data_IF_871537579954
#
_entry.id   IF_871537579954
#
_cell.length_a   1.000
_cell.length_b   1.000
_cell.length_c   1.000
_cell.angle_alpha   90.00
_cell.angle_beta   90.00
_cell.angle_gamma   90.00
#
_symmetry.space_group_name_H-M   'P 1'
#
loop_
_entity.id
_entity.type
_entity.pdbx_description
1 polymer ?
#
# COMPACT_ATOMS: atom_id res chain seq x y z
N UNK A 1 13.46 4.43 -4.71
CA UNK A 1 13.39 5.02 -3.56
C UNK A 1 14.71 5.80 -2.94
N UNK A 2 13.64 7.38 -2.82
CA UNK A 2 14.63 8.32 -2.81
C UNK A 2 14.41 8.92 -1.33
N UNK A 3 15.00 9.09 -0.69
CA UNK A 3 15.51 9.59 0.97
C UNK A 3 15.24 11.21 1.17
N UNK A 4 14.49 11.32 1.41
CA UNK A 4 14.46 12.92 1.91
C UNK A 4 15.32 13.43 2.56
N UNK A 5 16.23 14.56 2.00
CA UNK A 5 17.32 15.28 2.92
C UNK A 5 16.70 16.16 3.52
N UNK A 6 16.07 16.30 4.43
CA UNK A 6 15.39 16.85 5.19
C UNK A 6 16.69 18.10 6.11
N UNK A 7 15.74 18.87 6.02
CA UNK A 7 17.28 20.51 6.67
C UNK A 7 18.12 19.89 7.69
N UNK A 8 19.14 19.82 8.22
CA UNK A 8 19.73 20.02 9.31
C UNK A 8 19.20 21.71 9.97
N UNK A 9 18.76 20.91 11.28
CA UNK A 9 18.84 22.00 12.35
C UNK A 9 20.20 22.00 12.65
N UNK A 10 20.85 23.86 12.63
CA UNK A 10 21.93 23.76 12.98
C UNK A 10 22.60 23.05 14.59
N UNK A 11 23.90 22.43 14.55
CA UNK A 11 23.98 22.03 15.96
C UNK A 11 23.41 22.63 16.89
N UNK A 12 23.52 23.96 17.25
CA UNK A 12 23.05 24.52 18.40
C UNK A 12 21.89 24.61 18.61
N UNK A 13 20.87 23.60 17.71
CA UNK A 13 19.29 23.55 18.47
C UNK A 13 19.05 21.82 18.52
N UNK A 14 18.32 22.06 19.81
CA UNK A 14 17.63 20.77 19.61
C UNK A 14 16.26 20.68 18.99
N UNK A 15 15.51 19.82 18.43
CA UNK A 15 14.63 19.76 17.25
C UNK A 15 13.41 18.66 18.34
N UNK A 16 12.20 18.77 18.49
CA UNK A 16 11.05 17.93 19.01
C UNK A 16 9.70 18.01 17.31
N UNK A 17 9.90 17.10 16.95
CA UNK A 17 8.15 16.99 16.27
C UNK A 17 7.18 16.66 17.03
N UNK A 18 5.81 16.94 16.34
CA UNK A 18 5.02 15.87 16.68
C UNK A 18 4.06 16.31 15.48
N UNK A 19 3.93 15.56 14.36
CA UNK A 19 3.19 15.36 13.04
C UNK A 19 1.64 14.42 13.38
N UNK A 20 0.80 14.93 12.82
CA UNK A 20 -0.24 14.53 12.54
C UNK A 20 -0.58 14.48 11.17
N UNK A 21 -0.78 13.17 10.33
CA UNK A 21 -1.38 13.19 9.53
C UNK A 21 -3.01 12.89 9.06
N UNK A 22 -3.37 13.09 8.67
CA UNK A 22 -5.20 13.52 9.14
C UNK A 22 -5.87 12.90 7.08
N UNK A 23 -6.27 11.49 7.38
CA UNK A 23 -6.42 11.02 5.68
C UNK A 23 -7.84 11.23 6.20
N UNK A 24 -8.35 12.13 4.89
CA UNK A 24 -9.41 12.77 4.03
C UNK A 24 -10.68 11.01 3.40
N UNK A 25 -12.02 10.91 3.17
CA UNK A 25 -12.15 10.25 2.36
C UNK A 25 -12.04 10.33 0.95
N UNK A 26 -11.65 11.15 0.34
CA UNK A 26 -11.08 11.62 -0.80
C UNK A 26 -9.66 10.77 -0.91
N UNK A 27 -9.05 10.32 0.18
CA UNK A 27 -7.11 9.70 0.45
C UNK A 27 -6.51 10.78 0.05
N UNK A 28 -7.14 11.90 0.11
CA UNK A 28 -5.52 13.48 0.78
C UNK A 28 -5.50 13.18 1.90
N UNK A 29 -4.34 13.60 1.95
CA UNK A 29 -3.50 14.09 3.25
C UNK A 29 -3.23 14.92 3.93
N UNK A 30 -3.98 15.50 4.73
CA UNK A 30 -4.11 16.73 5.24
C UNK A 30 -2.64 16.06 6.72
N UNK A 31 -1.56 16.98 6.44
CA UNK A 31 -0.47 17.16 7.62
C UNK A 31 -0.41 18.29 8.29
N UNK A 32 -0.23 18.02 9.74
CA UNK A 32 0.12 19.52 10.52
C UNK A 32 1.38 18.93 11.47
N UNK A 33 2.84 19.77 10.94
CA UNK A 33 3.87 19.83 11.42
C UNK A 33 3.79 20.28 12.82
N UNK A 34 3.54 20.13 14.32
CA UNK A 34 4.06 20.91 15.68
C UNK A 34 5.86 20.70 15.86
N UNK A 35 6.34 21.48 15.69
CA UNK A 35 7.71 21.72 15.70
C UNK A 35 8.13 22.84 17.36
N UNK A 36 9.17 22.15 17.89
CA UNK A 36 9.72 22.63 18.64
C UNK A 36 11.27 23.19 18.51
N UNK A 37 11.73 24.25 18.75
CA UNK A 37 13.35 24.28 18.72
C UNK A 37 13.88 24.98 20.00
N UNK A 38 14.80 24.11 20.72
CA UNK A 38 15.39 24.64 21.65
C UNK A 38 16.50 25.19 21.71
N UNK A 39 16.83 26.40 22.01
CA UNK A 39 18.66 26.90 21.61
C UNK A 39 19.47 26.25 22.92
N UNK A 40 20.51 25.48 22.03
CA UNK A 40 21.49 25.36 23.81
C UNK A 40 22.56 26.10 23.83
N UNK A 41 22.69 27.44 23.01
CA UNK A 41 23.27 28.73 23.39
C UNK A 41 22.95 29.81 23.43
N UNK A 42 23.67 30.74 24.23
CA UNK A 42 23.32 32.08 24.73
C UNK A 42 23.18 33.65 23.90
N UNK A 43 24.01 32.99 22.75
CA UNK A 43 23.93 34.05 21.95
C UNK A 43 23.50 34.17 20.39
N UNK A 44 23.22 32.89 20.11
CA UNK A 44 22.44 32.85 19.02
C UNK A 44 20.74 32.35 18.94
N UNK A 45 19.91 33.03 17.57
CA UNK A 45 18.81 32.87 17.40
C UNK A 45 18.22 32.03 16.12
N UNK A 46 17.29 31.35 15.69
CA UNK A 46 16.87 30.75 14.52
C UNK A 46 16.14 31.63 13.92
N UNK A 47 16.59 32.14 12.68
CA UNK A 47 15.98 33.36 11.96
C UNK A 47 14.81 32.71 10.62
N UNK A 48 15.03 31.63 10.89
CA UNK A 48 14.46 30.93 9.67
C UNK A 48 14.37 29.11 9.48
N UNK A 49 13.63 28.51 8.95
CA UNK A 49 13.40 26.97 9.33
C UNK A 49 12.92 26.80 7.44
N UNK A 50 13.85 25.59 7.21
CA UNK A 50 13.91 25.10 6.08
C UNK A 50 13.52 23.57 6.34
N UNK A 51 12.14 22.50 5.05
CA UNK A 51 12.53 21.35 4.97
C UNK A 51 12.59 21.37 3.52
N UNK A 52 12.60 19.77 3.34
CA UNK A 52 12.21 19.24 1.85
C UNK A 52 11.73 18.36 2.20
N UNK A 53 10.29 18.33 1.56
CA UNK A 53 9.36 17.24 1.36
C UNK A 53 9.68 16.38 0.35
N UNK A 54 10.01 15.06 0.41
CA UNK A 54 9.25 14.23 -0.78
C UNK A 54 8.27 13.84 -1.20
N UNK A 55 7.36 15.05 -1.33
CA UNK A 55 6.31 15.23 -2.34
C UNK A 55 6.48 15.97 -3.10
N UNK A 56 5.59 16.23 -4.27
CA UNK A 56 5.34 17.24 -4.82
C UNK A 56 3.86 17.81 -5.44
N UNK A 57 2.76 16.88 -4.82
CA UNK A 57 1.43 17.06 -4.73
C UNK A 57 0.69 17.99 -3.32
N UNK A 58 1.59 19.00 -3.11
CA UNK A 58 1.14 19.51 -2.02
C UNK A 58 0.61 21.38 -2.78
N UNK A 59 -0.04 21.39 -1.62
CA UNK A 59 -1.48 22.26 -1.84
C UNK A 59 -1.53 22.97 -0.33
N UNK A 60 -2.80 23.94 -0.17
CA UNK A 60 -2.84 24.74 1.13
C UNK A 60 -1.87 24.85 2.28
N UNK A 61 -0.72 25.48 1.83
CA UNK A 61 0.52 25.08 2.64
C UNK A 61 0.31 26.45 3.52
N UNK A 62 0.41 26.74 4.52
CA UNK A 62 0.87 27.70 5.57
C UNK A 62 1.15 27.03 7.07
N UNK A 63 1.95 28.52 7.81
CA UNK A 63 2.40 28.04 8.49
C UNK A 63 2.03 29.19 9.98
N UNK A 64 2.49 29.13 11.09
CA UNK A 64 2.42 29.77 11.97
C UNK A 64 3.09 29.81 13.62
N UNK A 65 3.55 30.73 14.14
CA UNK A 65 4.14 30.47 15.29
C UNK A 65 3.62 31.45 16.39
N UNK A 66 4.57 31.59 17.52
CA UNK A 66 3.17 31.90 18.68
C UNK A 66 3.13 33.23 18.66
N UNK A 67 3.45 34.07 17.78
CA UNK A 67 3.54 35.67 17.29
C UNK A 67 2.27 35.68 16.42
N UNK A 68 2.09 34.99 14.89
CA UNK A 68 0.87 34.84 14.41
C UNK A 68 1.17 33.85 13.11
N UNK A 69 0.65 34.50 11.73
CA UNK A 69 0.84 33.76 11.08
C UNK A 69 1.89 33.79 10.43
N UNK A 70 3.21 32.74 9.45
CA UNK A 70 4.33 33.15 8.25
C UNK A 70 3.64 32.58 7.26
N UNK A 71 4.64 33.91 6.49
CA UNK A 71 3.80 33.28 4.56
C UNK A 71 5.02 32.30 4.56
N UNK A 72 4.74 31.03 3.82
CA UNK A 72 5.74 29.62 3.74
C UNK A 72 6.57 30.50 2.13
N UNK A 73 7.91 30.58 1.57
CA UNK A 73 8.20 30.65 0.75
C UNK A 73 8.56 28.96 0.39
N UNK A 74 7.90 28.68 -1.04
CA UNK A 74 7.77 27.46 -1.74
C UNK A 74 8.52 27.30 -2.86
N UNK A 75 9.06 26.28 -3.19
CA UNK A 75 9.99 26.00 -4.26
C UNK A 75 10.01 24.69 -4.56
N UNK A 76 9.07 24.56 -5.52
CA UNK A 76 8.95 22.76 -6.05
C UNK A 76 10.02 22.68 -7.19
N UNK A 77 10.45 21.31 -7.00
CA UNK A 77 11.67 20.19 -8.04
C UNK A 77 10.73 19.34 -8.09
N UNK A 78 11.73 18.51 -9.60
CA UNK A 78 11.02 17.38 -10.13
C UNK A 78 10.55 16.30 -9.17
N UNK A 79 11.05 15.85 -7.74
CA UNK A 79 10.72 15.15 -6.71
C UNK A 79 10.51 15.83 -5.27
N UNK A 80 10.64 16.84 -5.18
CA UNK A 80 11.22 17.15 -4.07
C UNK A 80 10.27 18.78 -3.98
N UNK A 81 9.38 19.30 -2.67
CA UNK A 81 9.26 20.52 -2.30
C UNK A 81 9.99 21.01 -1.37
N UNK A 82 10.67 22.23 -1.50
CA UNK A 82 11.46 23.02 -0.57
C UNK A 82 10.19 24.33 0.04
N UNK A 83 10.49 24.45 1.40
CA UNK A 83 9.46 25.63 2.09
C UNK A 83 10.45 25.98 3.15
N UNK A 84 10.68 27.52 3.05
CA UNK A 84 11.22 28.02 3.76
C UNK A 84 10.67 28.72 4.62
N UNK A 85 10.55 29.31 6.27
CA UNK A 85 9.60 29.78 6.88
C UNK A 85 10.40 31.17 7.62
N UNK A 86 10.43 32.08 7.59
CA UNK A 86 10.92 33.64 8.02
C UNK A 86 10.47 33.65 9.55
N UNK A 87 10.74 33.52 10.75
CA UNK A 87 10.07 33.68 11.87
C UNK A 87 9.65 34.77 12.14
N UNK A 88 8.85 35.51 12.99
CA UNK A 88 8.02 36.88 13.32
C UNK A 88 9.07 36.94 14.45
N UNK A 89 9.34 36.48 15.06
CA UNK A 89 9.95 37.25 16.59
C UNK A 89 11.59 36.34 16.92
N UNK A 90 12.47 36.70 17.31
CA UNK A 90 13.86 36.20 17.87
C UNK A 90 13.91 35.68 18.97
N UNK A 91 13.92 34.43 19.60
CA UNK A 91 13.83 33.74 20.45
C UNK A 91 15.99 33.59 20.90
N UNK A 92 16.25 34.38 21.55
CA UNK A 92 17.43 34.39 21.87
C UNK A 92 17.42 33.47 23.50
N UNK A 93 18.09 33.29 23.84
CA UNK A 93 18.96 32.52 24.86
C UNK A 93 19.05 31.40 24.82
N UNK A 94 19.88 30.76 26.09
CA UNK A 94 20.00 29.42 26.20
C UNK A 94 18.84 28.39 26.86
N UNK A 95 18.20 27.73 26.42
CA UNK A 95 17.43 26.81 26.34
C UNK A 95 15.94 27.53 26.50
N UNK A 96 15.71 28.60 25.79
CA UNK A 96 14.93 29.32 24.92
C UNK A 96 14.01 28.26 24.21
N UNK A 97 12.51 28.06 23.45
CA UNK A 97 11.68 27.42 23.12
C UNK A 97 11.40 28.69 22.03
N UNK A 98 11.39 28.06 20.62
CA UNK A 98 10.56 28.46 19.43
C UNK A 98 9.99 27.44 18.97
N UNK A 99 7.97 27.54 18.74
CA UNK A 99 7.35 26.89 18.62
C UNK A 99 6.68 27.39 17.25
N UNK A 100 6.47 26.36 16.35
CA UNK A 100 5.78 26.94 15.40
C UNK A 100 5.13 25.79 14.17
N UNK A 101 4.21 25.70 13.54
CA UNK A 101 3.35 24.45 13.00
C UNK A 101 3.61 25.11 11.43
N UNK A 102 3.47 23.51 10.64
CA UNK A 102 3.56 24.10 9.18
C UNK A 102 2.40 22.81 8.83
N UNK A 103 1.55 23.50 8.19
CA UNK A 103 0.55 22.35 7.70
C UNK A 103 0.60 22.89 5.85
N UNK A 104 -0.31 21.42 5.42
CA UNK A 104 0.01 21.65 4.07
C UNK A 104 -1.26 19.73 3.81
N UNK A 105 -1.70 19.91 2.86
CA UNK A 105 -2.66 18.63 2.14
C UNK A 105 -1.99 18.35 1.08
N UNK A 106 -1.69 17.41 0.79
CA UNK A 106 -0.60 16.62 -0.06
C UNK A 106 -1.67 15.09 -0.80
N UNK A 107 -1.31 14.72 -1.91
CA UNK A 107 -2.28 13.60 -2.62
C UNK A 107 -0.78 12.48 -2.34
N UNK A 108 0.12 12.78 -1.63
CA UNK A 108 1.09 11.79 -1.73
C UNK A 108 1.72 10.49 -1.15
N UNK A 109 0.96 10.72 -0.12
CA UNK A 109 0.56 9.90 1.50
C UNK A 109 -0.29 8.80 1.18
N UNK A 110 -1.37 8.71 0.65
CA UNK A 110 -2.15 7.72 0.50
C UNK A 110 -2.77 7.71 -0.38
N UNK A 111 -3.37 6.76 -0.80
CA UNK A 111 -4.33 6.37 -2.52
C UNK A 111 -5.16 5.02 -2.41
N UNK A 112 -6.06 5.82 -3.12
CA UNK A 112 -7.38 4.61 -2.93
C UNK A 112 -7.50 3.83 -4.20
N UNK A 113 -7.96 2.68 -4.28
CA UNK A 113 -7.82 1.65 -5.10
C UNK A 113 -9.35 1.09 -4.73
N UNK A 114 -10.07 1.66 -5.67
CA UNK A 114 -11.12 1.05 -5.20
C UNK A 114 -11.97 0.97 -3.97
N UNK A 115 -11.78 0.02 -2.76
CA UNK A 115 -12.73 0.05 -2.00
C UNK A 115 -11.26 -0.08 -0.34
N UNK A 116 -9.71 -0.51 -1.58
CA UNK A 116 -8.44 -0.17 -0.74
C UNK A 116 -8.40 0.98 -0.16
N UNK A 117 -7.87 1.92 1.11
CA UNK A 117 -6.89 2.57 1.20
C UNK A 117 -5.61 2.28 1.55
N UNK A 118 -4.43 2.71 0.70
CA UNK A 118 -2.99 2.57 0.78
C UNK A 118 -2.33 3.87 1.09
N UNK A 119 -1.20 3.67 2.70
CA UNK A 119 -1.04 4.63 3.43
C UNK A 119 0.52 4.72 3.30
N UNK A 120 1.55 5.43 2.54
CA UNK A 120 2.70 5.50 3.10
C UNK A 120 3.55 6.93 3.14
N UNK A 121 3.95 6.79 4.61
CA UNK A 121 4.40 8.14 4.97
C UNK A 121 5.98 7.33 5.22
N UNK A 122 6.64 8.47 4.44
CA UNK A 122 7.95 8.42 4.55
C UNK A 122 8.58 8.29 5.78
N UNK A 123 9.89 7.32 6.12
CA UNK A 123 10.54 7.08 6.88
C UNK A 123 11.71 8.80 7.16
N UNK A 124 11.62 8.84 8.65
CA UNK A 124 12.51 10.33 9.39
C UNK A 124 13.98 9.68 8.99
N UNK A 125 14.94 10.36 9.41
CA UNK A 125 16.58 10.27 9.13
C UNK A 125 16.80 10.71 10.20
N UNK A 126 17.62 9.76 11.23
CA UNK A 126 17.95 10.25 12.21
C UNK A 126 19.02 10.93 12.44
N UNK A 127 18.98 12.21 13.41
CA UNK A 127 19.81 13.24 13.59
C UNK A 127 20.43 13.54 15.03
N UNK A 128 21.42 13.77 15.24
CA UNK A 128 22.16 13.89 16.72
C UNK A 128 21.09 15.29 17.33
N UNK A 129 20.66 15.82 16.66
CA UNK A 129 19.83 17.50 16.68
C UNK A 129 18.41 16.88 17.17
N UNK A 130 17.90 15.74 16.99
CA UNK A 130 16.35 15.15 17.11
C UNK A 130 16.09 14.53 18.38
N UNK A 131 15.47 15.09 19.54
CA UNK A 131 15.51 14.75 21.00
C UNK A 131 14.08 13.55 20.66
N UNK A 132 12.73 13.99 19.72
CA UNK A 132 11.68 13.66 19.74
C UNK A 132 10.63 13.60 18.96
N UNK A 133 10.27 12.37 18.46
CA UNK A 133 9.40 12.63 17.41
C UNK A 133 8.11 11.73 17.78
N UNK A 134 7.24 12.27 17.37
CA UNK A 134 5.89 11.77 17.36
C UNK A 134 4.64 11.71 16.33
N UNK A 135 4.42 10.57 15.67
CA UNK A 135 3.60 10.44 14.35
C UNK A 135 2.52 9.97 14.96
N UNK A 136 1.27 10.93 14.37
CA UNK A 136 -0.33 10.72 15.13
C UNK A 136 -0.99 10.23 13.20
N UNK A 137 -1.52 8.74 13.04
CA UNK A 137 -2.17 8.87 11.42
C UNK A 137 -3.30 8.76 12.30
N UNK A 138 -4.62 9.34 11.72
CA UNK A 138 -5.65 9.54 11.65
C UNK A 138 -6.59 9.08 10.40
N UNK A 139 -7.32 7.96 10.79
CA UNK A 139 -7.72 7.29 9.58
C UNK A 139 -8.91 7.09 9.82
N UNK A 140 -10.13 7.89 8.33
CA UNK A 140 -11.54 7.82 8.86
C UNK A 140 -12.29 6.59 9.03
N UNK A 141 -13.24 6.24 10.23
CA UNK A 141 -13.51 4.95 10.60
C UNK A 141 -14.28 3.93 9.39
N UNK A 142 -14.44 5.19 8.62
CA UNK A 142 -15.09 4.48 7.05
C UNK A 142 -14.38 3.46 6.59
N UNK A 143 -13.17 3.82 6.53
CA UNK A 143 -12.31 2.45 5.96
C UNK A 143 -11.73 1.20 6.92
N UNK A 144 -12.55 1.17 8.26
CA UNK A 144 -13.02 0.27 9.02
C UNK A 144 -11.15 0.28 9.97
N UNK A 145 -10.66 -0.79 9.97
CA UNK A 145 -9.52 -1.44 10.61
C UNK A 145 -8.73 -1.82 9.73
N UNK A 146 -7.06 -1.52 10.00
CA UNK A 146 -5.74 -1.47 9.06
C UNK A 146 -6.15 -3.47 9.01
N UNK A 147 -5.75 -3.57 7.39
CA UNK A 147 -5.22 -5.34 6.94
C UNK A 147 -4.14 -5.42 7.88
N UNK A 148 -2.93 -4.45 7.32
CA UNK A 148 -1.75 -4.64 8.11
C UNK A 148 -1.58 -3.05 8.04
N UNK A 149 -0.26 -2.97 8.95
CA UNK A 149 0.62 -1.57 9.56
C UNK A 149 1.79 -2.44 9.83
N UNK A 150 2.90 -1.67 9.43
CA UNK A 150 4.16 -2.08 9.44
C UNK A 150 4.87 -0.53 9.66
N UNK A 151 5.24 0.12 10.81
CA UNK A 151 5.88 -1.05 11.88
C UNK A 151 4.29 -0.93 12.98
N UNK A 152 4.28 -1.79 13.71
CA UNK A 152 2.97 -2.19 14.44
C UNK A 152 2.54 -0.27 15.54
N UNK A 153 1.78 0.00 15.64
CA UNK A 153 1.45 1.41 16.45
C UNK A 153 1.76 1.35 17.89
N UNK A 154 2.48 1.55 18.76
CA UNK A 154 2.92 1.62 19.77
C UNK A 154 0.99 1.73 20.74
N UNK A 155 0.54 2.55 20.30
CA UNK A 155 -1.13 2.74 20.74
C UNK A 155 -1.89 3.34 19.58
N UNK A 156 -2.84 2.86 19.90
CA UNK A 156 -4.38 2.71 18.74
C UNK A 156 -5.44 2.80 19.04
N UNK A 157 -6.31 4.27 19.24
CA UNK A 157 -7.59 4.02 19.63
C UNK A 157 -8.59 4.57 18.66
N UNK A 158 -9.78 4.61 18.57
CA UNK A 158 -10.76 5.40 17.90
C UNK A 158 -11.63 6.82 19.21
N UNK A 159 -11.77 7.57 17.98
CA UNK A 159 -11.94 9.08 18.66
C UNK A 159 -12.49 9.88 17.37
N UNK A 160 -13.86 10.46 17.50
CA UNK A 160 -14.07 11.13 16.47
C UNK A 160 -13.74 10.98 14.56
N UNK A 161 -14.91 9.92 14.91
CA UNK A 161 -14.93 9.08 13.72
C UNK A 161 -13.92 8.90 13.17
N UNK A 162 -13.00 8.78 13.73
CA UNK A 162 -10.92 8.79 13.41
C UNK A 162 -10.83 7.11 13.93
N UNK A 163 -9.88 6.54 13.41
CA UNK A 163 -9.35 5.31 14.01
C UNK A 163 -7.65 6.42 14.24
N UNK A 164 -7.04 6.04 15.31
CA UNK A 164 -5.75 6.57 15.98
C UNK A 164 -4.71 6.09 15.74
N UNK A 165 -3.61 6.14 14.72
CA UNK A 165 -2.29 5.26 15.24
C UNK A 165 -1.46 5.80 15.64
N UNK A 166 -0.46 5.48 16.80
CA UNK A 166 0.49 6.47 17.55
C UNK A 166 1.67 5.78 17.24
N UNK A 167 3.24 6.51 16.90
CA UNK A 167 4.41 6.20 16.37
C UNK A 167 5.30 6.63 17.45
N UNK A 168 6.31 6.28 17.67
CA UNK A 168 7.22 6.61 18.35
C UNK A 168 8.60 6.84 17.52
N UNK A 169 9.90 7.71 18.31
CA UNK A 169 10.82 7.51 17.30
C UNK A 169 11.52 6.39 16.92
N UNK A 170 11.58 6.02 18.39
CA UNK A 170 12.32 4.42 17.85
C UNK A 170 11.80 3.51 17.04
N UNK A 171 10.66 3.87 16.79
CA UNK A 171 9.81 2.72 15.69
C UNK A 171 10.22 3.46 14.40
N UNK A 172 10.27 4.77 14.03
CA UNK A 172 10.33 5.39 12.70
C UNK A 172 11.55 5.54 12.49
N UNK A 173 12.55 5.82 13.19
CA UNK A 173 13.94 5.52 12.64
C UNK A 173 14.51 4.72 11.72
N UNK A 174 14.96 5.32 10.45
CA UNK A 174 14.87 4.67 9.12
C UNK A 174 13.82 3.42 8.75
N UNK A 175 12.35 4.03 8.97
CA UNK A 175 11.31 2.50 9.17
C UNK A 175 10.41 3.66 8.53
N UNK A 176 9.59 3.71 7.17
CA UNK A 176 8.46 4.03 6.78
C UNK A 176 7.31 3.53 7.29
N UNK A 177 6.27 4.39 7.50
CA UNK A 177 4.69 3.82 7.52
C UNK A 177 4.39 3.61 6.61
N UNK A 178 3.90 2.08 6.72
CA UNK A 178 2.57 1.40 5.31
C UNK A 178 1.74 0.62 6.19
N UNK A 179 0.53 1.09 5.03
CA UNK A 179 -0.85 0.63 5.81
C UNK A 179 -1.88 0.47 4.74
N UNK A 180 -2.16 -0.50 5.24
CA UNK A 180 -3.60 -0.84 4.07
C UNK A 180 -4.30 -0.70 5.26
N UNK A 181 -5.99 -0.39 4.20
CA UNK A 181 -7.20 -0.45 5.07
C UNK A 181 -8.69 -0.65 3.64
N UNK A 182 -9.16 -1.52 4.28
CA UNK A 182 -10.27 -2.37 3.67
C UNK A 182 -10.29 -3.51 3.80
N UNK A 183 -11.47 -4.16 3.20
CA UNK A 183 -11.68 -6.00 3.65
C UNK A 183 -11.62 -6.77 2.07
N UNK A 184 -11.92 -6.34 1.37
CA UNK A 184 -12.24 -6.87 -0.32
C UNK A 184 -12.21 -6.09 -1.47
N UNK A 185 -11.56 -6.32 -2.73
CA UNK A 185 -12.10 -5.46 -3.94
C UNK A 185 -13.13 -6.58 -4.68
N UNK A 186 -14.11 -6.02 -5.25
CA UNK A 186 -14.79 -6.63 -6.57
C UNK A 186 -14.44 -6.06 -7.90
N UNK A 187 -14.09 -7.21 -8.85
CA UNK A 187 -13.92 -7.38 -10.29
C UNK A 187 -14.59 -7.89 -11.36
N UNK A 188 -15.13 -7.15 -12.17
CA UNK A 188 -16.18 -7.76 -13.24
C UNK A 188 -15.17 -8.71 -13.96
N UNK A 189 -16.12 -9.78 -14.22
CA UNK A 189 -15.42 -10.11 -15.97
C UNK A 189 -15.83 -11.00 -16.49
N UNK A 190 -14.66 -11.33 -17.38
CA UNK A 190 -15.96 -11.76 -18.85
C UNK A 190 -15.01 -12.78 -19.71
N UNK A 191 -14.66 -14.18 -19.77
CA UNK A 191 -14.09 -15.09 -19.70
C UNK A 191 -14.84 -15.77 -21.36
N UNK A 192 -13.45 -16.02 -22.01
CA UNK A 192 -14.44 -16.56 -23.60
C UNK A 192 -12.96 -17.51 -23.82
N UNK A 193 -13.88 -18.58 -23.80
CA UNK A 193 -13.22 -19.79 -24.80
C UNK A 193 -13.88 -20.41 -26.17
N UNK A 194 -12.94 -21.16 -26.61
CA UNK A 194 -13.23 -21.32 -27.91
C UNK A 194 -12.81 -22.83 -27.73
N UNK A 195 -13.81 -24.15 -27.47
CA UNK A 195 -13.49 -25.34 -27.93
C UNK A 195 -13.55 -25.92 -29.32
N UNK A 196 -12.59 -26.42 -30.05
CA UNK A 196 -12.60 -26.74 -31.46
C UNK A 196 -12.57 -28.30 -31.36
N UNK A 197 -13.14 -29.05 -31.89
CA UNK A 197 -13.38 -30.31 -31.83
C UNK A 197 -12.90 -30.53 -33.48
N UNK A 198 -12.32 -31.30 -34.02
CA UNK A 198 -11.77 -31.27 -35.48
C UNK A 198 -11.32 -33.13 -35.38
N UNK A 199 -12.37 -33.82 -34.89
CA UNK A 199 -12.58 -35.24 -35.09
C UNK A 199 -13.91 -35.25 -36.02
N UNK A 200 -14.04 -36.95 -35.89
CA UNK A 200 -15.29 -36.62 -36.99
C UNK A 200 -16.34 -37.34 -36.02
N UNK A 201 -15.97 -37.54 -35.11
CA UNK A 201 -17.10 -37.96 -34.01
C UNK A 201 -17.21 -37.16 -32.67
N UNK A 202 -18.55 -36.44 -32.18
CA UNK A 202 -18.73 -36.53 -31.13
C UNK A 202 -18.15 -36.32 -29.85
N UNK A 203 -17.06 -35.44 -29.16
CA UNK A 203 -16.06 -35.24 -27.95
C UNK A 203 -16.85 -34.54 -27.28
N UNK A 204 -16.27 -34.89 -25.60
CA UNK A 204 -16.15 -34.21 -24.68
C UNK A 204 -14.92 -33.17 -24.62
N UNK A 205 -15.21 -32.07 -24.57
CA UNK A 205 -14.37 -31.35 -23.67
C UNK A 205 -14.36 -30.17 -22.21
N UNK A 206 -13.68 -30.16 -21.96
CA UNK A 206 -13.47 -29.75 -20.54
C UNK A 206 -12.64 -28.02 -20.57
N UNK A 207 -13.94 -27.04 -19.69
CA UNK A 207 -12.94 -25.73 -19.33
C UNK A 207 -12.71 -25.34 -17.65
N UNK A 208 -11.76 -25.27 -17.51
CA UNK A 208 -11.69 -24.60 -16.13
C UNK A 208 -12.13 -23.39 -15.66
N UNK A 209 -12.99 -23.40 -14.81
CA UNK A 209 -13.62 -21.88 -14.11
C UNK A 209 -13.07 -21.70 -13.04
N UNK A 210 -12.55 -20.35 -12.66
CA UNK A 210 -12.29 -20.06 -11.60
C UNK A 210 -12.71 -20.67 -10.37
N UNK A 211 -12.21 -21.02 -9.31
CA UNK A 211 -12.77 -21.61 -7.82
C UNK A 211 -13.11 -20.28 -7.11
N UNK A 212 -13.94 -20.45 -5.48
CA UNK A 212 -13.64 -19.82 -4.63
C UNK A 212 -11.87 -20.53 -3.97
N UNK A 213 -11.81 -19.54 -3.33
CA UNK A 213 -10.12 -19.69 -2.60
C UNK A 213 -10.59 -19.40 -1.63
N UNK A 214 -9.47 -19.24 -0.23
CA UNK A 214 -9.55 -18.28 1.18
C UNK A 214 -9.13 -17.01 0.88
N UNK A 215 -8.75 -16.89 -0.69
CA UNK A 215 -8.49 -15.12 -1.17
C UNK A 215 -9.26 -14.76 -2.22
N UNK A 216 -9.96 -15.87 -2.30
CA UNK A 216 -11.03 -14.67 -3.42
C UNK A 216 -12.64 -16.11 -3.47
N UNK A 217 -13.57 -15.12 -4.16
CA UNK A 217 -14.91 -15.68 -3.69
C UNK A 217 -15.50 -15.44 -5.59
N UNK A 218 -16.22 -16.37 -6.26
CA UNK A 218 -16.38 -15.59 -7.46
C UNK A 218 -17.90 -16.38 -7.50
N UNK A 219 -18.48 -14.66 -7.97
CA UNK A 219 -20.13 -14.91 -8.53
C UNK A 219 -20.61 -15.11 -10.26
N UNK A 220 -20.84 -16.19 -10.71
CA UNK A 220 -21.25 -16.11 -11.99
C UNK A 220 -22.48 -15.88 -12.20
N UNK A 221 -23.19 -14.94 -13.32
CA UNK A 221 -24.17 -14.60 -13.89
C UNK A 221 -24.30 -14.78 -14.79
N UNK A 222 -23.74 -15.27 -15.18
CA UNK A 222 -23.96 -16.59 -16.84
C UNK A 222 -23.02 -17.16 -17.24
N UNK A 223 -23.52 -18.53 -17.98
CA UNK A 223 -21.99 -19.46 -18.53
C UNK A 223 -23.17 -19.84 -19.69
N UNK A 224 -22.52 -19.17 -20.99
CA UNK A 224 -23.39 -19.38 -22.05
C UNK A 224 -22.43 -19.87 -23.57
N UNK A 225 -23.19 -20.89 -23.30
CA UNK A 225 -24.02 -22.44 -23.47
C UNK A 225 -23.51 -22.79 -22.12
N UNK A 226 -24.71 -23.02 -21.34
CA UNK A 226 -24.58 -23.90 -19.70
C UNK A 226 -23.86 -25.53 -20.23
N UNK A 227 -22.68 -25.73 -19.29
CA UNK A 227 -22.23 -26.52 -19.27
C UNK A 227 -23.15 -27.90 -18.85
N UNK A 228 -23.47 -29.33 -19.67
CA UNK A 228 -23.89 -30.37 -19.13
C UNK A 228 -23.88 -30.84 -17.86
N UNK A 229 -22.39 -30.63 -17.61
CA UNK A 229 -22.00 -31.02 -15.81
C UNK A 229 -20.58 -29.85 -15.76
N UNK A 230 -20.82 -29.81 -14.16
CA UNK A 230 -19.66 -29.13 -13.73
C UNK A 230 -19.04 -30.21 -12.28
N UNK A 231 -17.53 -30.29 -12.16
CA UNK A 231 -17.24 -31.14 -10.85
C UNK A 231 -15.83 -30.23 -10.89
N UNK A 232 -15.27 -30.93 -9.79
CA UNK A 232 -14.20 -30.48 -9.09
C UNK A 232 -12.85 -31.32 -9.32
N UNK A 233 -11.99 -30.70 -10.01
CA UNK A 233 -10.75 -31.05 -9.95
C UNK A 233 -9.84 -31.90 -8.79
N UNK A 234 -8.95 -32.60 -9.09
CA UNK A 234 -7.83 -32.43 -7.90
C UNK A 234 -7.19 -31.37 -7.61
N UNK A 235 -7.33 -30.24 -8.32
CA UNK A 235 -6.75 -28.77 -7.87
C UNK A 235 -7.33 -28.10 -7.25
N UNK A 236 -8.61 -28.25 -7.60
CA UNK A 236 -10.15 -27.62 -6.51
C UNK A 236 -10.76 -26.47 -7.85
N UNK A 237 -10.29 -26.86 -9.05
CA UNK A 237 -10.75 -26.10 -10.29
C UNK A 237 -12.35 -26.69 -10.20
N UNK A 238 -13.24 -25.60 -10.84
CA UNK A 238 -14.48 -26.10 -11.14
C UNK A 238 -14.29 -26.40 -12.65
N UNK A 239 -14.58 -27.34 -12.90
CA UNK A 239 -14.28 -28.34 -14.38
C UNK A 239 -15.61 -28.22 -15.00
N UNK A 240 -15.82 -27.45 -16.39
CA UNK A 240 -17.31 -27.59 -16.93
C UNK A 240 -16.90 -28.18 -18.42
N UNK A 241 -17.90 -29.34 -18.04
CA UNK A 241 -17.95 -30.43 -19.44
C UNK A 241 -19.03 -30.10 -20.50
N UNK A 242 -18.37 -30.07 -21.48
CA UNK A 242 -19.25 -29.81 -23.32
C UNK A 242 -18.96 -30.81 -23.74
N UNK A 243 -20.42 -31.43 -24.45
CA UNK A 243 -20.11 -32.33 -25.72
C UNK A 243 -20.20 -31.12 -26.88
N UNK A 244 -19.54 -31.30 -27.46
CA UNK A 244 -19.14 -30.60 -29.29
C UNK A 244 -18.95 -31.77 -29.96
N UNK A 245 -19.49 -31.20 -30.92
CA UNK A 245 -20.58 -32.03 -32.42
C UNK A 245 -18.96 -32.05 -33.32
N UNK A 246 -18.95 -32.86 -34.01
CA UNK A 246 -17.87 -33.13 -35.05
C UNK A 246 -17.47 -32.00 -35.67
N UNK A 247 -16.09 -31.55 -36.30
CA UNK A 247 -15.73 -30.46 -37.30
C UNK A 247 -16.79 -28.91 -36.74
N UNK A 248 -16.54 -28.82 -35.49
CA UNK A 248 -17.32 -27.73 -34.79
C UNK A 248 -16.24 -26.70 -34.11
N UNK A 249 -16.69 -25.75 -33.48
CA UNK A 249 -16.24 -24.81 -32.35
C UNK A 249 -17.22 -24.42 -32.04
N UNK A 250 -16.99 -24.71 -30.58
CA UNK A 250 -17.91 -24.03 -29.77
C UNK A 250 -17.47 -22.93 -29.01
N UNK A 251 -18.18 -21.52 -28.87
CA UNK A 251 -17.59 -20.33 -28.15
C UNK A 251 -18.41 -20.18 -27.07
N UNK A 252 -17.98 -19.95 -25.27
CA UNK A 252 -18.29 -20.08 -24.18
C UNK A 252 -17.88 -18.67 -23.81
N UNK A 253 -19.01 -18.19 -23.28
CA UNK A 253 -18.32 -16.90 -22.49
C UNK A 253 -19.14 -16.76 -21.26
N UNK A 254 -18.18 -16.49 -19.98
CA UNK A 254 -18.91 -16.75 -18.82
C UNK A 254 -18.38 -15.16 -18.22
N UNK A 255 -19.77 -14.84 -17.43
CA UNK A 255 -19.59 -13.28 -17.08
C UNK A 255 -20.13 -13.60 -15.64
N UNK A 256 -19.46 -12.45 -14.59
CA UNK A 256 -19.51 -12.81 -13.17
C UNK A 256 -18.26 -11.88 -12.64
N UNK A 257 -18.22 -11.75 -11.35
CA UNK A 257 -17.83 -10.99 -10.50
C UNK A 257 -16.61 -11.71 -9.90
N UNK A 258 -15.52 -11.25 -9.36
CA UNK A 258 -14.65 -12.07 -8.52
C UNK A 258 -14.20 -11.14 -7.19
N UNK A 259 -14.72 -11.41 -6.29
CA UNK A 259 -14.49 -10.75 -4.68
C UNK A 259 -13.15 -11.30 -4.27
N UNK A 260 -11.89 -10.10 -4.06
CA UNK A 260 -10.58 -10.66 -3.91
C UNK A 260 -10.71 -10.28 -2.01
N UNK A 261 -10.49 -11.00 -1.44
CA UNK A 261 -9.76 -10.96 -0.02
C UNK A 261 -8.07 -10.86 0.46
N UNK A 262 -7.63 -9.76 0.95
CA UNK A 262 -6.11 -9.73 1.21
C UNK A 262 -6.04 -10.35 2.21
N UNK A 263 -6.69 -10.53 3.55
CA UNK A 263 -6.76 -12.08 4.23
C UNK A 263 -7.72 -13.39 3.63
N UNK A 264 -6.93 -14.36 4.20
CA UNK A 264 -7.50 -15.38 3.79
C UNK A 264 -8.84 -15.38 4.66
N UNK A 265 -10.06 -16.12 4.38
CA UNK A 265 -10.83 -15.98 4.82
C UNK A 265 -11.10 -17.92 5.36
N UNK A 266 -11.24 -17.61 6.62
CA UNK A 266 -11.48 -19.38 7.23
C UNK A 266 -12.79 -20.32 6.86
N UNK A 267 -13.63 -19.51 6.53
CA UNK A 267 -14.75 -20.43 6.07
C UNK A 267 -14.37 -21.18 4.74
N UNK A 268 -13.68 -20.34 4.04
CA UNK A 268 -13.48 -21.17 2.85
C UNK A 268 -12.44 -21.85 2.82
N UNK A 269 -12.10 -23.21 2.94
CA UNK A 269 -11.21 -24.26 3.29
C UNK A 269 -10.35 -24.08 1.77
N UNK A 270 -8.77 -23.92 2.54
CA UNK A 270 -7.60 -24.28 1.49
C UNK A 270 -7.70 -25.78 0.69
N UNK A 271 -7.49 -25.28 -0.61
CA UNK A 271 -7.59 -27.14 -0.95
C UNK A 271 -5.94 -27.47 -0.65
N UNK A 272 -5.68 -28.55 0.15
CA UNK A 272 -4.36 -29.30 0.76
C UNK A 272 -4.33 -30.31 -0.68
N UNK A 273 -3.45 -29.68 -1.73
CA UNK A 273 -2.83 -30.95 -2.52
C UNK A 273 -1.60 -31.40 -1.48
N UNK A 274 -2.69 -32.52 -1.86
CA UNK A 274 -1.68 -33.78 -1.33
C UNK A 274 -0.85 -34.55 -1.66
N UNK A 275 -0.25 -34.61 -3.18
CA UNK A 275 1.25 -34.95 -4.34
C UNK A 275 1.20 -33.69 -5.00
N UNK A 276 2.24 -32.94 -5.36
CA UNK A 276 2.94 -32.22 -5.71
C UNK A 276 3.55 -32.90 -7.04
N UNK A 277 4.18 -34.24 -6.68
CA UNK A 277 4.97 -34.82 -7.97
C UNK A 277 4.16 -35.03 -8.70
N UNK A 278 3.03 -34.82 -9.75
CA UNK A 278 2.54 -34.87 -10.80
C UNK A 278 3.06 -33.56 -11.47
N UNK A 279 3.46 -32.44 -10.87
CA UNK A 279 3.45 -31.20 -11.82
C UNK A 279 5.34 -31.08 -12.04
N UNK A 280 5.70 -32.02 -10.66
CA UNK A 280 7.32 -32.36 -11.47
C UNK A 280 7.24 -33.26 -12.96
N UNK A 281 6.67 -33.97 -13.60
CA UNK A 281 6.85 -34.39 -14.83
C UNK A 281 6.70 -33.65 -16.00
N UNK A 282 7.66 -34.58 -16.90
CA UNK A 282 8.15 -33.63 -18.13
C UNK A 282 6.52 -33.62 -19.15
N UNK A 283 6.20 -32.82 -19.73
CA UNK A 283 5.03 -32.61 -20.44
C UNK A 283 5.79 -32.13 -21.54
N UNK A 284 5.10 -32.15 -23.03
CA UNK A 284 5.44 -31.45 -24.02
C UNK A 284 5.95 -30.31 -24.41
N UNK A 285 5.37 -29.35 -23.69
CA UNK A 285 5.85 -27.33 -23.70
C UNK A 285 6.94 -27.81 -21.95
N UNK A 286 6.96 -28.88 -20.81
CA UNK A 286 7.48 -28.42 -19.57
C UNK A 286 8.51 -29.41 -19.80
N UNK A 287 10.02 -28.92 -20.18
CA UNK A 287 10.82 -29.82 -20.43
C UNK A 287 11.52 -29.89 -19.23
N UNK A 288 11.40 -30.40 -18.05
CA UNK A 288 12.42 -30.94 -17.02
C UNK A 288 13.26 -31.56 -17.13
N UNK A 289 13.45 -32.82 -18.19
CA UNK A 289 14.51 -33.37 -18.42
C UNK A 289 15.71 -32.92 -19.32
N UNK A 290 15.11 -31.76 -19.68
CA UNK A 290 16.09 -30.68 -20.46
C UNK A 290 17.83 -30.50 -19.73
N UNK A 291 18.89 -31.03 -20.53
CA UNK A 291 20.11 -31.60 -19.75
C UNK A 291 21.11 -29.76 -19.43
N UNK A 292 20.43 -28.85 -20.32
CA UNK A 292 20.99 -27.82 -20.35
C UNK A 292 20.24 -27.12 -19.04
N UNK A 293 19.11 -27.15 -18.81
CA UNK A 293 18.51 -26.76 -17.56
C UNK A 293 18.95 -27.11 -16.44
N UNK A 294 18.81 -28.59 -16.39
CA UNK A 294 19.55 -28.84 -15.14
C UNK A 294 21.07 -28.33 -14.73
N UNK A 295 21.66 -28.39 -15.65
CA UNK A 295 23.09 -27.98 -15.61
C UNK A 295 23.10 -26.68 -14.96
N UNK A 296 22.47 -25.88 -15.47
CA UNK A 296 22.51 -24.39 -15.42
C UNK A 296 21.65 -24.35 -13.63
N UNK A 297 20.56 -24.98 -13.25
CA UNK A 297 19.85 -25.03 -11.97
C UNK A 297 20.54 -25.30 -10.82
N UNK A 298 21.71 -26.29 -11.85
CA UNK A 298 21.92 -26.60 -10.16
C UNK A 298 23.70 -25.87 -10.03
N UNK A 299 23.66 -24.97 -11.16
CA UNK A 299 25.20 -23.85 -11.05
C UNK A 299 24.69 -22.47 -9.69
N UNK A 300 22.97 -22.29 -10.47
CA UNK A 300 22.26 -21.35 -10.09
C UNK A 300 22.36 -21.11 -8.85
N UNK A 301 22.16 -22.26 -7.46
CA UNK A 301 21.71 -22.46 -6.30
C UNK A 301 20.59 -20.96 -6.10
N UNK A 302 19.49 -21.67 -5.47
CA UNK A 302 18.41 -20.81 -5.44
C UNK A 302 18.75 -20.10 -3.65
N UNK A 303 18.89 -19.11 -3.37
CA UNK A 303 19.46 -18.55 -1.70
C UNK A 303 17.70 -18.96 -1.28
#
# INVERSE_FOLDING_TARGET
>A
MIIPKFAYAADNFDTLYKITYIVQPDASVKVEQRITLTNKLVDIYATQYSVSLGATRIREIWAQDDFGPITPQVEKKENITNIKLEFNDRVVGKYKTLNFTLGYITDDYASKNGQILEIGIPRIAESQNLKDHQVHLHVPALFEKSIFMIPEPRHSRQENNFNIYSFTKEQLIDKSIIASFGENQVFDFKLSYHLENDKDAETYFEIAFPPDTPFQRIYYENISPAPENIFVDQDGNWLGKYLVAPDTTLDIIAVGSAEIFIQSKTEIKEQELDDLTPYLKSLTFWEVDNKQIKELAAELKTV
#
